data_IF_986771842463
#
_entry.id   IF_986771842463
#
_cell.length_a   1.000
_cell.length_b   1.000
_cell.length_c   1.000
_cell.angle_alpha   90.00
_cell.angle_beta   90.00
_cell.angle_gamma   90.00
#
_symmetry.space_group_name_H-M   'P 1'
#
loop_
_entity.id
_entity.type
_entity.pdbx_description
1 polymer ?
#
# COMPACT_ATOMS: atom_id res chain seq x y z
N UNK A 1 10.96 7.78 -8.69
CA UNK A 1 11.97 7.60 -9.36
C UNK A 1 12.52 5.74 -10.13
N UNK A 2 12.77 4.88 -9.31
CA UNK A 2 13.37 3.81 -10.09
C UNK A 2 12.63 3.45 -11.27
N UNK A 3 11.40 3.42 -11.46
CA UNK A 3 10.16 3.63 -12.96
C UNK A 3 11.03 4.01 -13.86
N UNK A 4 11.42 5.39 -13.54
CA UNK A 4 11.66 6.45 -14.55
C UNK A 4 13.11 6.16 -15.20
N UNK A 5 14.30 5.58 -14.42
CA UNK A 5 15.30 4.99 -14.57
C UNK A 5 15.37 3.90 -15.17
N UNK A 6 14.62 2.82 -15.10
CA UNK A 6 14.08 2.08 -16.48
C UNK A 6 14.26 2.18 -17.27
N UNK A 7 12.73 3.11 -17.69
CA UNK A 7 12.28 3.87 -18.82
C UNK A 7 13.88 4.64 -19.37
N UNK A 8 14.63 5.03 -19.37
CA UNK A 8 15.80 5.93 -19.22
C UNK A 8 17.04 5.20 -20.39
N UNK A 9 16.87 3.80 -19.34
CA UNK A 9 17.94 2.87 -19.42
C UNK A 9 19.09 2.95 -18.82
N UNK A 10 18.55 3.46 -17.24
CA UNK A 10 19.68 3.27 -16.44
C UNK A 10 19.44 1.97 -14.93
N UNK A 11 19.69 0.59 -15.43
CA UNK A 11 18.75 0.00 -14.56
C UNK A 11 19.67 -0.13 -13.47
N UNK A 12 20.44 -0.26 -13.10
CA UNK A 12 21.45 0.01 -11.80
C UNK A 12 21.00 1.01 -11.10
N UNK A 13 20.83 2.70 -11.77
CA UNK A 13 20.06 3.59 -10.71
C UNK A 13 18.86 3.41 -10.44
N UNK A 14 18.28 2.68 -11.30
CA UNK A 14 16.35 2.13 -10.77
C UNK A 14 16.66 1.28 -9.54
N UNK A 15 17.56 -0.14 -9.54
CA UNK A 15 18.00 -0.90 -8.91
C UNK A 15 18.33 -0.59 -7.25
N UNK A 16 19.15 0.60 -7.55
CA UNK A 16 19.22 1.43 -6.21
C UNK A 16 18.64 2.32 -5.87
N UNK A 17 17.82 2.79 -6.42
CA UNK A 17 16.26 3.93 -6.19
C UNK A 17 15.74 3.00 -5.17
N UNK A 18 15.18 1.43 -6.01
CA UNK A 18 14.35 0.67 -5.35
C UNK A 18 14.78 -0.13 -4.38
N UNK A 19 16.21 -0.67 -3.72
CA UNK A 19 16.71 -0.97 -2.38
C UNK A 19 16.34 -0.03 -1.15
N UNK A 20 17.05 1.33 -1.79
CA UNK A 20 16.79 2.46 -0.51
C UNK A 20 15.37 2.78 -0.22
N UNK A 21 14.17 2.57 -1.16
CA UNK A 21 13.03 3.00 -1.09
C UNK A 21 12.68 2.08 0.44
N UNK A 22 13.01 0.54 -0.12
CA UNK A 22 13.27 -0.58 1.37
C UNK A 22 14.01 -0.10 2.69
N UNK A 23 14.81 0.52 2.95
CA UNK A 23 15.26 0.78 3.82
C UNK A 23 14.63 2.03 4.43
N UNK A 24 14.28 2.81 3.72
CA UNK A 24 13.58 4.76 3.77
C UNK A 24 12.34 3.73 4.83
N UNK A 25 11.42 2.93 4.34
CA UNK A 25 10.34 2.27 4.90
C UNK A 25 10.52 1.43 6.10
N UNK A 26 11.84 1.02 5.91
CA UNK A 26 12.48 0.10 7.51
C UNK A 26 12.26 1.45 8.97
N UNK A 27 13.04 2.29 8.32
CA UNK A 27 13.23 3.65 8.96
C UNK A 27 12.01 4.31 9.52
N UNK A 28 10.76 4.63 8.69
CA UNK A 28 9.89 4.89 8.97
C UNK A 28 8.94 3.83 9.96
N UNK A 29 8.97 2.82 9.64
CA UNK A 29 8.52 1.63 10.54
C UNK A 29 9.29 1.23 11.94
N UNK A 30 10.41 1.80 12.10
CA UNK A 30 11.22 2.16 13.22
C UNK A 30 10.75 3.19 14.16
N UNK A 31 10.71 4.12 13.30
CA UNK A 31 9.71 5.49 14.11
C UNK A 31 8.29 5.26 14.51
N UNK A 32 7.65 4.67 13.64
CA UNK A 32 6.46 4.62 14.01
C UNK A 32 6.20 3.25 15.03
N UNK A 33 6.96 2.78 15.72
CA UNK A 33 6.92 1.51 16.94
C UNK A 33 6.97 2.11 17.81
N UNK A 34 8.46 2.87 17.76
CA UNK A 34 9.23 4.54 18.80
C UNK A 34 7.63 5.10 19.12
N UNK A 35 7.05 5.81 18.59
CA UNK A 35 5.64 6.10 19.16
C UNK A 35 4.40 5.57 19.16
N UNK A 36 4.53 4.37 18.83
CA UNK A 36 3.28 3.53 19.20
C UNK A 36 2.37 3.85 18.39
N UNK A 37 2.09 4.62 17.09
CA UNK A 37 0.61 5.15 16.36
C UNK A 37 0.48 4.41 15.62
N UNK A 38 1.24 3.56 14.77
CA UNK A 38 0.51 2.70 13.98
C UNK A 38 0.81 1.75 14.06
N UNK A 39 1.89 0.81 15.07
CA UNK A 39 2.74 -0.71 15.14
C UNK A 39 2.28 -0.73 16.73
N UNK A 40 1.94 -1.70 16.92
CA UNK A 40 1.52 -1.97 18.63
C UNK A 40 2.11 -3.45 18.50
N UNK A 41 2.73 -3.79 19.79
CA UNK A 41 3.64 -4.85 20.26
C UNK A 41 2.59 -6.04 20.39
N UNK A 42 1.75 -6.28 19.39
CA UNK A 42 0.15 -7.20 18.81
C UNK A 42 0.46 -7.64 17.55
N UNK A 43 0.58 -8.72 16.92
CA UNK A 43 0.66 -9.10 15.91
C UNK A 43 -0.97 -9.41 14.77
N UNK A 44 -1.84 -9.41 15.66
CA UNK A 44 -3.03 -9.80 15.76
C UNK A 44 -3.91 -8.65 15.42
N UNK A 45 -3.18 -7.46 16.39
CA UNK A 45 -4.20 -6.17 16.35
C UNK A 45 -3.96 -5.60 15.23
N UNK A 46 -2.16 -5.77 14.82
CA UNK A 46 -1.82 -5.25 13.68
C UNK A 46 -2.24 -5.33 12.37
N UNK A 47 -2.49 -7.13 12.14
CA UNK A 47 -2.72 -7.46 11.07
C UNK A 47 -4.61 -7.09 10.81
N UNK A 48 -5.45 -6.83 12.19
CA UNK A 48 -6.36 -6.53 11.59
C UNK A 48 -6.86 -4.98 11.61
N UNK A 49 -5.80 -4.27 12.18
CA UNK A 49 -6.16 -2.60 12.02
C UNK A 49 -5.63 -2.61 10.28
N UNK A 50 -4.66 -3.33 9.57
CA UNK A 50 -4.40 -3.65 8.48
C UNK A 50 -5.29 -3.84 7.05
N UNK A 51 -6.05 -4.90 7.52
CA UNK A 51 -7.47 -5.31 6.94
C UNK A 51 -8.30 -4.07 6.89
N UNK A 52 -8.92 -3.27 8.21
CA UNK A 52 -9.79 -2.45 7.93
C UNK A 52 -8.75 -1.01 7.42
N UNK A 53 -7.67 -0.66 7.43
CA UNK A 53 -7.08 -0.07 6.44
C UNK A 53 -6.71 -0.13 5.01
N UNK A 54 -6.69 -1.47 4.73
CA UNK A 54 -7.13 -1.63 3.18
C UNK A 54 -8.37 -1.75 2.78
N UNK A 55 -9.77 -1.66 3.57
CA UNK A 55 -11.50 -1.69 2.93
C UNK A 55 -11.43 -0.16 3.15
N UNK A 56 -10.90 0.84 3.86
CA UNK A 56 -10.82 1.90 3.91
C UNK A 56 -10.66 2.78 2.54
N UNK A 57 -8.70 2.41 2.30
CA UNK A 57 -8.06 2.31 0.93
C UNK A 57 -8.91 1.81 -0.40
N UNK A 58 -9.47 0.77 0.22
CA UNK A 58 -10.06 0.24 -1.65
C UNK A 58 -11.55 1.61 -1.44
N UNK A 59 -12.10 1.14 -0.87
CA UNK A 59 -13.53 2.39 -0.98
C UNK A 59 -13.33 3.92 -1.34
N UNK A 60 -11.99 4.39 -0.78
CA UNK A 60 -11.44 5.38 -0.52
C UNK A 60 -11.25 5.81 -2.17
N UNK A 61 -10.32 5.00 -2.79
CA UNK A 61 -9.65 5.03 -4.34
C UNK A 61 -10.86 4.75 -5.29
N UNK A 62 -11.80 4.16 -5.21
CA UNK A 62 -12.92 3.99 -5.76
C UNK A 62 -13.56 4.87 -5.82
N UNK A 63 -14.28 5.49 -4.66
CA UNK A 63 -14.73 7.13 -4.86
C UNK A 63 -13.90 7.80 -5.95
N UNK A 64 -12.33 8.09 -5.64
CA UNK A 64 -11.38 9.08 -6.42
C UNK A 64 -11.68 8.76 -7.60
N UNK A 65 -11.59 7.54 -7.89
CA UNK A 65 -11.88 7.30 -9.47
C UNK A 65 -12.51 7.61 -10.64
N UNK A 66 -13.72 7.32 -9.48
CA UNK A 66 -15.34 7.89 -10.33
C UNK A 66 -15.16 9.26 -10.39
N UNK A 67 -15.02 10.17 -9.31
CA UNK A 67 -14.76 11.03 -9.32
C UNK A 67 -13.59 11.73 -10.57
N UNK A 68 -12.84 11.11 -10.44
CA UNK A 68 -11.30 11.83 -11.72
C UNK A 68 -12.25 11.28 -13.05
N UNK A 69 -13.06 10.29 -13.49
CA UNK A 69 -13.73 10.03 -14.23
C UNK A 69 -14.96 11.33 -14.80
N UNK A 70 -15.79 11.44 -13.86
CA UNK A 70 -17.04 12.50 -13.95
C UNK A 70 -15.93 14.22 -14.03
N UNK A 71 -14.48 13.97 -14.18
CA UNK A 71 -13.34 15.15 -14.51
C UNK A 71 -13.07 14.92 -15.72
N UNK A 72 -13.22 14.02 -16.20
CA UNK A 72 -12.09 13.39 -17.67
C UNK A 72 -10.68 13.43 -17.78
N UNK A 73 -10.53 12.78 -16.34
CA UNK A 73 -8.97 12.90 -16.07
C UNK A 73 -8.80 11.13 -15.90
N UNK A 74 -8.72 10.91 -17.36
CA UNK A 74 -8.77 9.62 -17.83
C UNK A 74 -7.50 8.84 -17.22
N UNK A 75 -5.89 9.66 -17.58
CA UNK A 75 -5.17 8.60 -16.41
C UNK A 75 -5.14 8.69 -15.12
N UNK A 76 -5.61 9.53 -14.25
CA UNK A 76 -5.71 9.34 -13.18
C UNK A 76 -6.84 8.50 -12.58
N UNK A 77 -8.15 8.45 -13.39
CA UNK A 77 -8.97 7.48 -13.01
C UNK A 77 -8.51 6.05 -13.49
N UNK A 78 -7.82 5.62 -14.18
CA UNK A 78 -7.17 4.15 -14.76
C UNK A 78 -6.29 4.18 -13.63
N UNK A 79 -5.50 4.73 -13.26
CA UNK A 79 -4.18 4.23 -12.28
C UNK A 79 -4.72 4.01 -10.74
N UNK A 80 -5.60 5.55 -10.71
CA UNK A 80 -6.39 4.68 -8.61
C UNK A 80 -7.13 3.79 -8.99
N UNK A 81 -7.78 3.53 -10.39
CA UNK A 81 -8.51 1.72 -10.25
C UNK A 81 -7.66 1.11 -10.37
N UNK A 82 -6.67 1.21 -10.83
CA UNK A 82 -5.78 -0.05 -10.56
C UNK A 82 -5.42 -0.21 -9.05
N UNK A 83 -4.71 0.92 -8.39
CA UNK A 83 -4.34 0.70 -7.32
C UNK A 83 -5.71 0.35 -6.17
N UNK A 84 -6.64 0.71 -6.85
CA UNK A 84 -7.69 -0.14 -5.94
C UNK A 84 -7.94 -1.62 -5.75
N UNK A 85 -7.92 -2.13 -6.87
CA UNK A 85 -7.99 -3.55 -7.69
C UNK A 85 -6.76 -4.29 -6.21
N UNK A 86 -5.14 -3.38 -6.66
CA UNK A 86 -4.32 -4.52 -5.30
C UNK A 86 -4.76 -3.68 -3.80
N UNK A 87 -5.75 -2.74 -3.66
CA UNK A 87 -5.59 -2.74 -1.97
C UNK A 87 -6.79 -3.93 -1.52
N UNK A 88 -8.01 -3.94 -2.79
CA UNK A 88 -8.57 -5.10 -2.54
C UNK A 88 -8.41 -6.48 -2.06
N UNK A 89 -7.21 -6.63 -3.04
CA UNK A 89 -6.11 -7.98 -3.22
C UNK A 89 -5.18 -8.11 -2.22
N UNK A 90 -4.80 -6.64 -1.42
CA UNK A 90 -3.69 -6.63 0.15
C UNK A 90 -5.04 -7.11 1.18
N UNK A 91 -6.48 -6.53 1.35
CA UNK A 91 -7.16 -6.84 2.43
C UNK A 91 -7.58 -8.40 2.37
N UNK A 92 -7.65 -8.73 1.18
CA UNK A 92 -7.87 -10.36 1.06
C UNK A 92 -6.84 -11.02 1.80
N UNK A 93 -5.59 -11.06 1.20
CA UNK A 93 -4.28 -11.70 1.58
C UNK A 93 -3.93 -11.17 3.67
N UNK A 94 -3.99 -10.29 4.07
CA UNK A 94 -4.42 -9.92 5.18
C UNK A 94 -5.09 -10.40 5.97
N UNK A 95 -6.54 -10.67 5.49
CA UNK A 95 -7.56 -11.04 6.13
C UNK A 95 -7.60 -12.77 6.11
N UNK A 96 -7.03 -13.31 5.23
CA UNK A 96 -6.43 -14.50 5.32
C UNK A 96 -5.23 -15.02 6.08
N UNK A 97 -4.67 -14.64 6.41
CA UNK A 97 -3.74 -14.44 7.37
C UNK A 97 -4.01 -14.05 8.83
N UNK A 98 -5.01 -13.20 9.16
CA UNK A 98 -5.63 -13.17 10.21
C UNK A 98 -6.50 -14.11 11.02
N UNK A 99 -7.08 -14.36 9.66
CA UNK A 99 -7.98 -16.22 10.04
C UNK A 99 -7.72 -16.98 10.18
N UNK A 100 -6.35 -17.63 9.18
CA UNK A 100 -5.98 -18.63 9.83
C UNK A 100 -5.16 -18.29 10.98
N UNK A 101 -4.37 -17.35 11.31
CA UNK A 101 -3.84 -17.87 12.67
C UNK A 101 -4.10 -17.12 14.00
N UNK A 102 -5.70 -16.30 13.99
CA UNK A 102 -6.46 -15.93 14.81
C UNK A 102 -7.62 -15.93 15.01
N UNK A 103 -8.43 -16.62 13.87
CA UNK A 103 -9.44 -16.81 13.99
C UNK A 103 -9.60 -18.35 14.21
N UNK A 104 -10.74 -17.85 15.87
CA UNK A 104 -11.31 -19.39 16.14
C UNK A 104 -11.92 -20.05 15.15
#
# INVERSE_FOLDING_TARGET
MSRQADREGYPEVAEAYKRIAFEEAEHAAKFAELLGEVVVADTKENLRVRVDAEYGATDGKLKLAKRAKELGLDAIHDTVHEMCKDEARHGKAFLGLLNRHFGK
#
